data_IF_454523973078
#
_entry.id   IF_454523973078
#
_cell.length_a   1.000
_cell.length_b   1.000
_cell.length_c   1.000
_cell.angle_alpha   90.00
_cell.angle_beta   90.00
_cell.angle_gamma   90.00
#
_symmetry.space_group_name_H-M   'P 1'
#
loop_
_entity.id
_entity.type
_entity.pdbx_description
1 polymer ?
2 non-polymer ?
3 water ?
#
# COMPACT_ATOMS: atom_id res chain seq x y z
N UNK A 1 -23.08 -15.48 0.41
CA UNK A 1 -22.09 -14.53 -0.18
C UNK A 1 -22.73 -13.15 -0.32
N UNK A 2 -21.90 -12.10 -0.31
CA UNK A 2 -22.35 -10.72 -0.58
C UNK A 2 -22.21 -10.52 -2.08
N UNK A 3 -23.29 -9.78 -2.64
CA UNK A 3 -23.23 -9.69 -4.11
C UNK A 3 -22.16 -8.71 -4.59
N UNK A 4 -21.99 -7.64 -3.85
CA UNK A 4 -21.11 -6.51 -4.26
C UNK A 4 -20.17 -6.20 -3.11
N UNK A 5 -19.25 -7.13 -2.78
CA UNK A 5 -18.34 -6.94 -1.64
C UNK A 5 -17.51 -5.68 -1.85
N UNK A 6 -17.39 -4.87 -0.80
CA UNK A 6 -16.71 -3.57 -0.91
C UNK A 6 -15.22 -3.66 -0.61
N UNK A 7 -14.68 -4.83 -0.22
CA UNK A 7 -13.23 -5.01 0.05
C UNK A 7 -12.96 -6.51 0.06
N UNK A 8 -11.74 -6.90 0.30
CA UNK A 8 -11.33 -8.31 0.30
C UNK A 8 -11.82 -9.03 1.56
N UNK A 9 -12.24 -8.31 2.60
CA UNK A 9 -12.83 -8.91 3.83
C UNK A 9 -14.25 -9.41 3.51
N UNK A 10 -15.03 -8.62 2.81
CA UNK A 10 -16.40 -9.02 2.37
C UNK A 10 -16.32 -10.08 1.28
N UNK A 11 -15.22 -10.15 0.51
CA UNK A 11 -15.04 -11.12 -0.59
C UNK A 11 -14.58 -12.44 -0.01
N UNK A 12 -13.94 -12.40 1.16
CA UNK A 12 -13.32 -13.60 1.77
C UNK A 12 -14.44 -14.36 2.44
N UNK A 13 -15.10 -13.67 3.36
CA UNK A 13 -16.26 -14.14 4.15
C UNK A 13 -17.26 -14.78 3.17
N UNK A 14 -17.26 -14.32 1.91
CA UNK A 14 -17.93 -15.03 0.76
C UNK A 14 -17.35 -16.44 0.61
N UNK A 15 -16.54 -16.89 1.58
CA UNK A 15 -15.96 -18.25 1.61
C UNK A 15 -14.61 -18.35 0.90
N UNK A 16 -14.32 -17.44 -0.04
CA UNK A 16 -13.20 -17.55 -1.02
C UNK A 16 -11.86 -17.32 -0.30
N UNK A 17 -11.10 -18.39 -0.04
CA UNK A 17 -9.94 -18.36 0.91
C UNK A 17 -8.61 -18.41 0.13
N UNK A 18 -8.67 -18.38 -1.20
CA UNK A 18 -7.48 -18.43 -2.09
C UNK A 18 -7.06 -17.00 -2.43
N UNK A 19 -5.80 -16.66 -2.22
CA UNK A 19 -5.26 -15.35 -2.66
C UNK A 19 -5.32 -15.29 -4.18
N UNK A 20 -5.61 -14.10 -4.72
CA UNK A 20 -5.64 -13.85 -6.17
C UNK A 20 -6.56 -12.71 -6.49
N UNK A 21 -6.98 -12.60 -7.74
CA UNK A 21 -7.78 -11.47 -8.25
C UNK A 21 -9.24 -11.68 -7.91
N UNK A 22 -9.85 -10.67 -7.32
CA UNK A 22 -11.29 -10.61 -6.99
C UNK A 22 -11.85 -9.27 -7.44
N UNK A 23 -13.12 -9.24 -7.74
CA UNK A 23 -13.85 -7.99 -7.97
C UNK A 23 -14.42 -7.46 -6.67
N UNK A 24 -14.10 -6.22 -6.35
CA UNK A 24 -14.82 -5.50 -5.29
C UNK A 24 -15.58 -4.35 -5.93
N UNK A 25 -16.41 -3.74 -5.11
CA UNK A 25 -17.39 -2.74 -5.57
C UNK A 25 -17.36 -1.58 -4.59
N UNK A 26 -16.89 -0.43 -5.04
CA UNK A 26 -16.69 0.69 -4.08
C UNK A 26 -18.05 1.15 -3.60
N UNK A 27 -18.18 1.31 -2.29
CA UNK A 27 -19.47 1.66 -1.65
C UNK A 27 -20.53 0.57 -1.91
N UNK A 28 -20.15 -0.66 -2.25
CA UNK A 28 -21.11 -1.74 -2.58
C UNK A 28 -21.89 -1.47 -3.84
N UNK A 29 -21.42 -0.57 -4.69
CA UNK A 29 -22.17 -0.09 -5.89
C UNK A 29 -21.72 -0.97 -7.05
N UNK A 30 -22.65 -1.67 -7.69
CA UNK A 30 -22.36 -2.61 -8.81
C UNK A 30 -21.78 -1.84 -10.02
N UNK A 31 -21.92 -0.51 -10.07
CA UNK A 31 -21.35 0.29 -11.16
C UNK A 31 -19.95 0.81 -10.78
N UNK A 32 -19.35 0.37 -9.65
CA UNK A 32 -18.00 0.85 -9.24
C UNK A 32 -17.12 -0.37 -9.00
N UNK A 33 -17.13 -1.31 -9.96
CA UNK A 33 -16.31 -2.54 -9.90
C UNK A 33 -14.85 -2.18 -9.96
N UNK A 34 -14.02 -2.91 -9.23
CA UNK A 34 -12.55 -2.72 -9.23
C UNK A 34 -11.95 -4.10 -9.06
N UNK A 35 -11.03 -4.48 -9.93
CA UNK A 35 -10.35 -5.78 -9.78
C UNK A 35 -9.19 -5.55 -8.80
N UNK A 36 -9.10 -6.36 -7.76
CA UNK A 36 -8.00 -6.18 -6.78
C UNK A 36 -7.36 -7.54 -6.58
N UNK A 37 -6.12 -7.51 -6.12
CA UNK A 37 -5.47 -8.73 -5.58
C UNK A 37 -5.78 -8.80 -4.08
N UNK A 38 -6.42 -9.88 -3.65
CA UNK A 38 -6.70 -10.21 -2.24
C UNK A 38 -5.64 -11.16 -1.69
N UNK A 39 -4.96 -10.73 -0.62
CA UNK A 39 -4.07 -11.60 0.19
C UNK A 39 -4.96 -12.25 1.23
N UNK A 40 -5.30 -13.51 1.00
CA UNK A 40 -6.31 -14.19 1.85
C UNK A 40 -5.60 -15.03 2.90
N UNK A 41 -4.27 -14.97 3.01
CA UNK A 41 -3.49 -15.87 3.92
C UNK A 41 -2.80 -15.11 5.05
N UNK A 42 -2.28 -13.90 4.82
CA UNK A 42 -1.51 -13.15 5.84
C UNK A 42 -2.42 -12.75 7.01
N UNK A 43 -2.02 -13.10 8.24
CA UNK A 43 -2.76 -12.73 9.49
C UNK A 43 -4.27 -12.76 9.26
N UNK A 44 -4.81 -13.88 8.84
CA UNK A 44 -6.26 -14.09 8.74
C UNK A 44 -6.86 -13.64 7.40
N UNK A 45 -6.06 -13.04 6.50
CA UNK A 45 -6.51 -12.71 5.14
C UNK A 45 -7.42 -11.49 5.06
N UNK A 46 -8.19 -11.37 3.99
CA UNK A 46 -9.14 -10.28 3.77
C UNK A 46 -8.47 -8.99 3.37
N UNK A 47 -7.22 -9.05 2.90
CA UNK A 47 -6.42 -7.85 2.60
C UNK A 47 -6.50 -7.49 1.11
N UNK A 48 -6.86 -6.26 0.80
CA UNK A 48 -6.61 -5.65 -0.54
C UNK A 48 -5.14 -5.26 -0.60
N UNK A 49 -4.38 -5.90 -1.48
CA UNK A 49 -2.99 -5.48 -1.73
C UNK A 49 -3.04 -4.22 -2.62
N UNK A 50 -2.28 -3.21 -2.25
CA UNK A 50 -2.27 -1.99 -3.08
C UNK A 50 -0.89 -1.61 -3.57
N UNK A 51 0.14 -2.27 -3.08
CA UNK A 51 1.53 -2.11 -3.60
C UNK A 51 2.18 -3.48 -3.56
N UNK A 52 2.87 -3.82 -4.60
CA UNK A 52 3.75 -5.03 -4.57
C UNK A 52 5.04 -4.69 -5.31
N UNK A 53 6.17 -4.95 -4.64
CA UNK A 53 7.52 -4.94 -5.22
C UNK A 53 8.08 -6.36 -5.05
N UNK A 54 8.66 -6.92 -6.08
CA UNK A 54 9.21 -8.29 -5.98
C UNK A 54 10.31 -8.57 -7.01
N UNK A 55 10.51 -7.78 -8.06
CA UNK A 55 11.48 -8.19 -9.11
C UNK A 55 12.02 -7.02 -9.92
N UNK A 56 11.54 -5.79 -9.74
CA UNK A 56 12.08 -4.63 -10.46
C UNK A 56 11.67 -4.57 -11.93
N UNK A 57 10.68 -5.33 -12.35
CA UNK A 57 10.27 -5.34 -13.78
C UNK A 57 9.43 -4.08 -14.06
N UNK A 58 8.71 -3.52 -13.07
CA UNK A 58 7.79 -2.40 -13.31
C UNK A 58 8.47 -1.08 -12.94
N UNK A 59 8.16 0.00 -13.66
CA UNK A 59 8.70 1.35 -13.40
C UNK A 59 7.79 2.05 -12.38
N UNK A 60 8.32 2.44 -11.22
CA UNK A 60 7.53 3.17 -10.19
C UNK A 60 7.84 4.65 -10.23
N UNK A 61 8.75 5.10 -11.10
CA UNK A 61 9.04 6.52 -11.24
C UNK A 61 8.04 7.12 -12.23
N UNK A 62 6.81 7.33 -11.76
CA UNK A 62 5.66 7.67 -12.61
C UNK A 62 5.03 8.94 -12.07
N UNK A 63 4.18 9.55 -12.88
CA UNK A 63 3.65 10.90 -12.63
C UNK A 63 2.39 10.87 -11.77
N UNK A 64 1.94 12.06 -11.41
CA UNK A 64 0.73 12.22 -10.57
C UNK A 64 -0.43 11.40 -11.16
N UNK A 65 -0.74 11.60 -12.44
CA UNK A 65 -1.94 10.96 -13.01
C UNK A 65 -1.81 9.43 -12.85
N UNK A 66 -0.61 8.90 -13.02
CA UNK A 66 -0.35 7.44 -12.88
C UNK A 66 -0.56 6.99 -11.42
N UNK A 67 -0.04 7.74 -10.47
CA UNK A 67 -0.23 7.45 -9.02
C UNK A 67 -1.70 7.61 -8.64
N UNK A 68 -2.41 8.58 -9.23
CA UNK A 68 -3.84 8.74 -8.92
C UNK A 68 -4.67 7.55 -9.42
N UNK A 69 -4.35 7.03 -10.60
CA UNK A 69 -5.17 6.03 -11.33
C UNK A 69 -4.75 4.60 -11.01
N UNK A 70 -3.48 4.39 -10.74
CA UNK A 70 -2.87 3.06 -10.61
C UNK A 70 -2.22 2.58 -11.88
N UNK A 71 -1.32 1.62 -11.73
CA UNK A 71 -0.54 1.07 -12.87
C UNK A 71 0.01 -0.28 -12.47
N UNK A 72 0.40 -1.05 -13.46
CA UNK A 72 1.06 -2.34 -13.25
C UNK A 72 0.15 -3.54 -13.40
N UNK A 73 0.72 -4.70 -13.15
CA UNK A 73 0.07 -6.01 -13.19
C UNK A 73 -0.25 -6.38 -11.75
N UNK A 74 -1.54 -6.48 -11.42
CA UNK A 74 -2.00 -6.79 -10.05
C UNK A 74 -1.41 -8.12 -9.55
N UNK A 75 -1.12 -9.03 -10.47
CA UNK A 75 -0.55 -10.35 -10.08
C UNK A 75 0.96 -10.27 -9.81
N UNK A 76 1.60 -9.17 -10.16
CA UNK A 76 3.06 -8.97 -10.05
C UNK A 76 3.28 -7.60 -9.39
N UNK A 77 4.10 -6.74 -9.96
CA UNK A 77 4.37 -5.41 -9.38
C UNK A 77 3.32 -4.40 -9.87
N UNK A 78 2.75 -3.65 -8.93
CA UNK A 78 1.69 -2.69 -9.29
C UNK A 78 1.51 -1.74 -8.12
N UNK A 79 0.76 -0.71 -8.43
CA UNK A 79 0.26 0.34 -7.52
C UNK A 79 -1.24 0.50 -7.79
N UNK A 80 -2.09 0.30 -6.78
CA UNK A 80 -3.57 0.29 -6.98
C UNK A 80 -4.15 1.65 -7.41
N UNK A 81 -3.54 2.73 -7.04
CA UNK A 81 -4.11 4.06 -7.31
C UNK A 81 -4.59 4.77 -6.08
N UNK A 82 -4.25 6.04 -5.97
CA UNK A 82 -4.66 6.89 -4.80
C UNK A 82 -6.17 7.15 -4.82
N UNK A 83 -6.81 7.26 -5.99
CA UNK A 83 -8.26 7.55 -6.04
C UNK A 83 -8.98 6.32 -5.47
N UNK A 84 -8.51 5.13 -5.84
CA UNK A 84 -9.04 3.86 -5.31
C UNK A 84 -8.80 3.82 -3.81
N UNK A 85 -7.60 4.13 -3.34
CA UNK A 85 -7.32 4.04 -1.89
C UNK A 85 -8.21 5.03 -1.14
N UNK A 86 -8.41 6.23 -1.67
CA UNK A 86 -9.30 7.22 -1.00
C UNK A 86 -10.70 6.62 -0.87
N UNK A 87 -11.24 6.10 -1.97
CA UNK A 87 -12.64 5.63 -2.01
C UNK A 87 -12.77 4.41 -1.09
N UNK A 88 -11.79 3.50 -1.06
CA UNK A 88 -11.85 2.30 -0.16
C UNK A 88 -11.83 2.81 1.30
N UNK A 89 -10.85 3.64 1.65
CA UNK A 89 -10.64 4.02 3.07
C UNK A 89 -11.80 4.91 3.56
N UNK A 90 -12.57 5.54 2.67
CA UNK A 90 -13.78 6.33 3.00
C UNK A 90 -14.92 5.42 3.45
N UNK A 91 -14.88 4.11 3.17
CA UNK A 91 -16.02 3.15 3.38
C UNK A 91 -16.19 2.77 4.84
N UNK A 92 -15.17 2.98 5.64
CA UNK A 92 -15.16 2.57 7.07
C UNK A 92 -13.80 2.79 7.67
N UNK A 93 -13.53 2.17 8.81
CA UNK A 93 -12.22 2.29 9.48
C UNK A 93 -11.35 1.14 8.96
N UNK A 94 -10.26 1.47 8.26
CA UNK A 94 -9.31 0.46 7.72
C UNK A 94 -8.01 0.47 8.52
N UNK A 95 -7.35 -0.69 8.48
CA UNK A 95 -6.00 -0.94 9.02
C UNK A 95 -5.06 -1.17 7.83
N UNK A 96 -3.82 -0.70 7.97
CA UNK A 96 -2.72 -0.93 7.00
C UNK A 96 -1.84 -2.05 7.51
N UNK A 97 -1.47 -2.95 6.61
CA UNK A 97 -0.40 -3.91 6.90
C UNK A 97 0.67 -3.80 5.82
N UNK A 98 1.91 -3.84 6.26
CA UNK A 98 3.06 -3.84 5.35
C UNK A 98 3.83 -5.14 5.63
N UNK A 99 4.01 -5.93 4.59
CA UNK A 99 4.82 -7.19 4.64
C UNK A 99 6.12 -6.97 3.89
N UNK A 100 7.26 -7.28 4.51
CA UNK A 100 8.59 -7.04 3.90
C UNK A 100 9.31 -8.40 3.96
N UNK A 101 10.12 -8.66 2.95
CA UNK A 101 11.01 -9.84 2.93
C UNK A 101 12.27 -9.51 2.16
N UNK A 102 13.44 -9.89 2.68
CA UNK A 102 14.71 -9.58 2.03
C UNK A 102 15.69 -10.68 2.47
N UNK A 103 16.24 -11.39 1.48
CA UNK A 103 17.22 -12.47 1.72
C UNK A 103 16.76 -13.31 2.90
N UNK A 104 15.50 -13.77 2.85
CA UNK A 104 14.94 -14.75 3.78
C UNK A 104 14.42 -14.15 5.06
N UNK A 105 14.79 -12.93 5.39
CA UNK A 105 14.29 -12.30 6.63
C UNK A 105 12.94 -11.64 6.34
N UNK A 106 12.01 -11.69 7.27
CA UNK A 106 10.69 -11.05 7.10
C UNK A 106 10.44 -10.09 8.24
N UNK A 107 9.63 -9.07 7.98
CA UNK A 107 9.15 -8.17 9.04
C UNK A 107 7.80 -7.65 8.60
N UNK A 108 7.05 -7.04 9.52
CA UNK A 108 5.76 -6.47 9.16
C UNK A 108 5.50 -5.27 10.05
N UNK A 109 4.58 -4.46 9.60
CA UNK A 109 4.03 -3.32 10.37
C UNK A 109 2.53 -3.31 10.17
N UNK A 110 1.78 -3.06 11.24
CA UNK A 110 0.31 -2.88 11.14
C UNK A 110 0.07 -1.50 11.76
N UNK A 111 -0.81 -0.75 11.13
CA UNK A 111 -1.33 0.51 11.67
C UNK A 111 -2.85 0.36 11.77
N UNK A 112 -3.35 0.43 12.98
CA UNK A 112 -4.77 0.20 13.30
C UNK A 112 -5.68 1.16 12.55
N UNK A 113 -5.20 2.36 12.23
CA UNK A 113 -5.97 3.38 11.50
C UNK A 113 -5.17 3.81 10.29
N UNK A 114 -5.78 3.68 9.13
CA UNK A 114 -5.17 4.06 7.85
C UNK A 114 -6.23 4.68 6.96
N UNK A 115 -5.95 5.86 6.44
CA UNK A 115 -6.86 6.49 5.47
C UNK A 115 -6.01 7.29 4.50
N UNK A 116 -6.58 7.53 3.34
CA UNK A 116 -5.99 8.35 2.26
C UNK A 116 -7.07 9.36 1.88
N UNK A 117 -6.75 10.64 1.99
CA UNK A 117 -7.74 11.69 1.69
C UNK A 117 -7.98 11.85 0.19
N UNK A 118 -8.89 12.72 -0.21
CA UNK A 118 -9.23 12.84 -1.64
C UNK A 118 -8.24 13.79 -2.31
N UNK A 119 -8.45 14.01 -3.58
CA UNK A 119 -7.53 14.78 -4.43
C UNK A 119 -7.34 16.21 -3.89
N UNK A 120 -8.37 16.78 -3.28
CA UNK A 120 -8.29 18.17 -2.73
C UNK A 120 -7.34 18.18 -1.52
N UNK A 121 -7.03 17.02 -0.91
CA UNK A 121 -6.02 16.88 0.18
C UNK A 121 -4.66 16.44 -0.37
N UNK A 122 -4.49 16.39 -1.70
CA UNK A 122 -3.38 15.73 -2.40
C UNK A 122 -3.20 14.34 -1.77
N UNK A 123 -4.32 13.63 -1.54
CA UNK A 123 -4.35 12.22 -1.08
C UNK A 123 -3.54 12.08 0.23
N UNK A 124 -3.84 12.95 1.19
CA UNK A 124 -3.19 13.03 2.55
C UNK A 124 -3.20 11.66 3.22
N UNK A 125 -2.07 11.24 3.76
CA UNK A 125 -1.94 9.97 4.51
C UNK A 125 -2.37 10.19 5.97
N UNK A 126 -3.17 9.28 6.53
CA UNK A 126 -3.33 9.12 7.97
C UNK A 126 -2.91 7.69 8.34
N UNK A 127 -1.99 7.55 9.28
CA UNK A 127 -1.56 6.22 9.80
C UNK A 127 -1.30 6.38 11.29
N UNK A 128 -2.02 5.59 12.08
CA UNK A 128 -1.95 5.65 13.55
C UNK A 128 -1.97 4.21 14.06
N UNK A 129 -1.48 4.00 15.28
CA UNK A 129 -1.70 2.75 16.01
C UNK A 129 -0.78 1.65 15.48
N UNK A 130 0.52 1.86 15.57
CA UNK A 130 1.55 0.91 15.09
C UNK A 130 1.65 -0.34 15.98
N UNK A 131 1.87 -1.47 15.33
CA UNK A 131 2.44 -2.65 16.00
C UNK A 131 3.24 -3.38 14.92
N UNK A 132 4.23 -4.13 15.35
CA UNK A 132 4.96 -5.00 14.41
C UNK A 132 6.43 -5.13 14.67
N UNK A 133 7.15 -5.67 13.69
CA UNK A 133 8.58 -6.01 13.83
C UNK A 133 9.44 -5.14 12.93
N UNK A 134 8.85 -4.43 11.96
CA UNK A 134 9.69 -3.69 10.96
C UNK A 134 10.21 -2.41 11.59
N UNK A 135 9.54 -1.93 12.62
CA UNK A 135 9.83 -0.61 13.19
C UNK A 135 8.91 0.45 12.63
N UNK A 136 8.48 1.41 13.47
CA UNK A 136 7.44 2.37 13.04
C UNK A 136 8.05 3.44 12.14
N UNK A 137 8.21 3.15 10.84
CA UNK A 137 8.83 4.09 9.86
C UNK A 137 7.75 4.97 9.21
N UNK A 138 6.47 4.60 9.30
CA UNK A 138 5.40 5.43 8.72
C UNK A 138 5.06 6.62 9.63
N UNK A 139 5.35 6.59 10.94
CA UNK A 139 4.98 7.71 11.83
C UNK A 139 5.51 9.01 11.21
N UNK A 140 6.76 8.97 10.73
CA UNK A 140 7.46 10.14 10.12
C UNK A 140 6.58 10.78 9.05
N UNK A 141 5.84 9.96 8.31
CA UNK A 141 5.07 10.30 7.10
C UNK A 141 3.64 10.72 7.43
N UNK A 142 3.16 10.50 8.66
CA UNK A 142 1.75 10.71 9.01
C UNK A 142 1.33 12.16 8.71
N UNK A 143 0.21 12.31 8.01
CA UNK A 143 -0.46 13.59 7.73
C UNK A 143 0.10 14.26 6.48
N UNK A 144 1.07 13.64 5.82
CA UNK A 144 1.69 14.21 4.61
C UNK A 144 0.87 13.93 3.34
N UNK A 145 0.86 14.94 2.47
CA UNK A 145 0.28 14.79 1.12
C UNK A 145 1.18 13.84 0.30
N UNK A 146 0.63 13.32 -0.78
CA UNK A 146 1.38 12.47 -1.72
C UNK A 146 2.17 13.42 -2.62
N UNK A 147 3.31 12.95 -3.08
CA UNK A 147 4.23 13.70 -3.97
C UNK A 147 4.71 12.80 -5.08
N UNK A 148 4.66 13.35 -6.31
CA UNK A 148 5.30 12.78 -7.50
C UNK A 148 6.19 13.89 -8.05
N UNK A 149 6.99 13.53 -9.02
CA UNK A 149 8.00 14.47 -9.59
C UNK A 149 7.30 15.68 -10.19
N UNK A 150 6.06 15.53 -10.70
CA UNK A 150 5.35 16.61 -11.42
C UNK A 150 4.35 17.31 -10.49
N UNK A 151 4.31 16.98 -9.21
CA UNK A 151 3.44 17.71 -8.23
C UNK A 151 4.12 17.66 -6.86
N UNK A 159 12.17 18.82 -4.08
CA UNK A 159 11.11 17.82 -4.41
C UNK A 159 11.75 16.43 -4.27
N UNK A 160 11.23 15.66 -3.30
CA UNK A 160 11.79 14.36 -2.86
C UNK A 160 11.64 13.31 -3.95
N UNK A 161 10.54 13.38 -4.72
CA UNK A 161 10.18 12.41 -5.76
C UNK A 161 11.22 12.50 -6.83
N UNK A 162 11.52 13.72 -7.18
CA UNK A 162 12.54 14.02 -8.21
C UNK A 162 13.91 13.56 -7.67
N UNK A 163 14.27 14.03 -6.46
CA UNK A 163 15.61 13.82 -5.85
C UNK A 163 15.88 12.35 -5.55
N UNK A 164 14.86 11.54 -5.24
CA UNK A 164 15.00 10.08 -4.99
C UNK A 164 14.39 9.21 -6.14
N UNK A 165 13.82 9.78 -7.21
CA UNK A 165 13.29 9.01 -8.38
C UNK A 165 12.28 7.93 -7.88
N UNK A 166 11.36 8.34 -7.00
CA UNK A 166 10.21 7.51 -6.60
C UNK A 166 8.98 8.38 -6.43
N UNK A 167 8.03 7.95 -5.60
CA UNK A 167 6.79 8.67 -5.27
C UNK A 167 6.39 8.20 -3.89
N UNK A 168 5.83 9.07 -3.09
CA UNK A 168 5.41 8.69 -1.72
C UNK A 168 4.74 9.88 -1.08
N UNK A 169 4.20 9.67 0.11
CA UNK A 169 3.82 10.73 1.05
C UNK A 169 5.07 11.34 1.70
N UNK A 170 5.92 11.96 0.87
CA UNK A 170 7.24 12.46 1.27
C UNK A 170 7.11 13.62 2.26
N UNK A 171 8.12 13.73 3.11
CA UNK A 171 8.30 14.80 4.08
C UNK A 171 9.61 15.50 3.71
N UNK A 172 10.73 15.12 4.32
CA UNK A 172 12.03 15.77 3.98
C UNK A 172 13.18 14.83 4.29
N UNK A 173 13.23 13.63 3.68
CA UNK A 173 12.29 13.19 2.65
C UNK A 173 11.55 11.94 3.13
N UNK A 174 12.27 10.90 3.56
CA UNK A 174 11.57 9.63 3.82
C UNK A 174 12.25 8.78 4.89
N UNK A 175 11.42 7.98 5.54
CA UNK A 175 11.89 6.74 6.22
C UNK A 175 11.29 5.49 5.55
N UNK A 176 10.24 5.67 4.76
CA UNK A 176 9.67 4.61 3.91
C UNK A 176 9.69 5.08 2.45
N UNK A 177 10.17 4.21 1.57
CA UNK A 177 10.34 4.54 0.13
C UNK A 177 9.98 3.32 -0.70
N UNK A 178 8.82 2.68 -0.44
CA UNK A 178 8.53 1.35 -1.06
C UNK A 178 8.23 1.47 -2.56
N UNK A 179 8.05 2.68 -3.10
CA UNK A 179 7.91 2.96 -4.53
C UNK A 179 9.24 3.52 -5.08
N UNK A 180 10.35 3.19 -4.46
CA UNK A 180 11.67 3.66 -4.90
C UNK A 180 12.24 2.73 -5.94
N UNK A 181 13.51 2.95 -6.27
CA UNK A 181 14.14 2.20 -7.37
C UNK A 181 14.56 0.81 -6.92
N UNK A 182 14.11 -0.22 -7.62
CA UNK A 182 14.33 -1.63 -7.25
C UNK A 182 15.83 -1.96 -7.32
N UNK A 183 16.33 -2.62 -6.29
CA UNK A 183 17.72 -3.08 -6.13
C UNK A 183 18.72 -1.95 -6.03
N UNK A 184 18.31 -0.71 -5.74
CA UNK A 184 19.25 0.44 -5.66
C UNK A 184 19.65 0.66 -4.19
N UNK A 185 20.86 0.26 -3.83
CA UNK A 185 21.37 0.36 -2.44
C UNK A 185 22.00 1.72 -2.17
N UNK A 186 22.08 2.62 -3.18
CA UNK A 186 22.56 4.00 -2.95
C UNK A 186 21.64 4.66 -1.92
N UNK A 187 22.20 5.46 -1.02
CA UNK A 187 21.47 6.09 0.12
C UNK A 187 20.12 6.69 -0.33
N UNK A 188 19.02 6.18 0.22
CA UNK A 188 17.65 6.74 0.09
C UNK A 188 17.08 6.57 -1.32
N UNK A 189 17.71 5.81 -2.20
CA UNK A 189 17.27 5.67 -3.62
C UNK A 189 16.39 4.43 -3.78
N UNK A 190 16.46 3.47 -2.86
CA UNK A 190 15.92 2.13 -3.10
C UNK A 190 14.63 1.87 -2.35
N UNK A 191 14.25 0.64 -2.32
CA UNK A 191 12.98 0.20 -1.69
C UNK A 191 13.28 0.12 -0.18
N UNK A 192 13.11 1.24 0.53
CA UNK A 192 13.64 1.34 1.90
C UNK A 192 12.51 1.28 2.93
N UNK A 193 12.82 0.67 4.07
CA UNK A 193 12.08 0.80 5.34
C UNK A 193 13.11 1.06 6.42
N UNK A 194 13.30 2.32 6.74
CA UNK A 194 14.56 2.73 7.41
C UNK A 194 14.78 1.98 8.75
N UNK A 195 13.70 1.79 9.52
CA UNK A 195 13.83 1.31 10.91
C UNK A 195 13.93 -0.20 10.91
N UNK A 196 13.97 -0.81 9.73
CA UNK A 196 14.28 -2.26 9.54
C UNK A 196 15.66 -2.43 8.92
N UNK A 197 15.91 -1.82 7.75
CA UNK A 197 17.14 -2.09 6.97
C UNK A 197 17.85 -0.82 6.52
N UNK A 198 17.43 0.33 7.03
CA UNK A 198 18.18 1.56 6.80
C UNK A 198 17.99 2.12 5.41
N UNK A 199 18.90 3.00 4.99
CA UNK A 199 18.73 3.76 3.72
C UNK A 199 19.69 3.25 2.64
N UNK A 200 20.56 2.30 2.96
CA UNK A 200 21.54 1.76 1.98
C UNK A 200 21.27 0.29 1.73
N UNK A 201 20.01 -0.09 1.79
CA UNK A 201 19.60 -1.49 1.61
C UNK A 201 18.22 -1.50 0.95
N UNK A 202 18.18 -1.87 -0.32
CA UNK A 202 16.92 -1.94 -1.09
C UNK A 202 16.27 -3.29 -0.82
N UNK A 203 15.03 -3.28 -0.37
CA UNK A 203 14.30 -4.52 0.06
C UNK A 203 13.77 -5.28 -1.17
N UNK A 204 14.01 -6.59 -1.19
CA UNK A 204 13.62 -7.46 -2.32
C UNK A 204 12.09 -7.52 -2.51
N UNK A 205 11.35 -7.69 -1.43
CA UNK A 205 9.91 -7.93 -1.50
C UNK A 205 9.18 -7.01 -0.54
N UNK A 206 8.15 -6.33 -1.04
CA UNK A 206 7.36 -5.42 -0.19
C UNK A 206 5.90 -5.47 -0.64
N UNK A 207 4.98 -5.63 0.28
CA UNK A 207 3.54 -5.42 -0.03
C UNK A 207 2.93 -4.46 1.00
N UNK A 208 2.07 -3.56 0.53
CA UNK A 208 1.18 -2.73 1.40
C UNK A 208 -0.26 -3.15 1.11
N UNK A 209 -1.06 -3.34 2.18
CA UNK A 209 -2.41 -3.90 2.01
C UNK A 209 -3.32 -3.32 3.10
N UNK A 210 -4.64 -3.38 2.87
CA UNK A 210 -5.59 -2.81 3.84
C UNK A 210 -6.82 -3.70 3.97
N UNK A 211 -7.42 -3.62 5.13
CA UNK A 211 -8.73 -4.27 5.37
C UNK A 211 -9.39 -3.58 6.56
N UNK A 212 -10.69 -3.82 6.85
CA UNK A 212 -11.33 -3.16 7.99
C UNK A 212 -10.59 -3.49 9.29
N UNK A 213 -10.39 -2.46 10.10
CA UNK A 213 -9.67 -2.61 11.38
C UNK A 213 -10.46 -3.57 12.28
N UNK A 214 -11.76 -3.68 12.11
CA UNK A 214 -12.60 -4.57 12.98
C UNK A 214 -12.59 -6.01 12.51
N UNK A 215 -11.85 -6.34 11.45
CA UNK A 215 -11.82 -7.69 10.86
C UNK A 215 -11.38 -8.74 11.87
N UNK A 216 -10.44 -8.37 12.74
CA UNK A 216 -9.80 -9.22 13.77
C UNK A 216 -10.88 -9.79 14.69
N UNK A 217 -12.07 -9.17 14.78
CA UNK A 217 -13.09 -9.75 15.71
C UNK A 217 -14.51 -9.68 15.16
N UNK A 218 -14.71 -9.87 13.86
CA UNK A 218 -16.00 -9.53 13.19
C UNK A 218 -16.99 -10.70 13.25
X LIG B 1 -3.53 -0.17 -13.77
X LIG B 1 -4.71 0.56 -13.21
X LIG B 1 -5.54 -0.53 -12.68
X LIG B 1 -4.82 -1.00 -11.39
X LIG B 1 -4.98 0.20 -10.41
X LIG B 1 -3.37 -1.47 -11.61
X LIG B 1 -5.88 0.54 -15.88
X LIG B 1 -4.51 -0.45 -17.54
X LIG B 1 -5.89 -0.59 -19.56
X LIG B 1 -5.63 -0.23 -18.19
X LIG B 1 -4.64 0.00 -16.15
X LIG B 1 -3.45 -0.13 -15.25
X LIG B 1 -3.20 -1.57 -13.14
X LIG B 1 -6.40 0.52 -10.14
X LIG B 1 -6.87 0.51 -17.24
#
# INVERSE_FOLDING_TARGET
SMPFPKDCSQAMLNGDTTSGLYTIYLNGDKAQALEVFCDMTSDGGGWIVFLRRKNGRENFYQNWKAYAAGFGDRREEFWLGLDNLNKITAQGQYELRVDLRDHGETAFAVYDKFSVGDAKTRYKLKVEGYSGTAGDSMAYHNGRSFSTFDKDTDSAITNCALSYKGAFWYRNCHRVNLMGRYGDNNHSQGVNWFHWKGHEHSIQFAEMKLRPSNFRNLEG
RWV N1 C4 C5 C6 C7 C8 C10 N C C1 C2 C3 C9 N2 S
#
